data_IF_265034177403
#
_entry.id   IF_265034177403
#
_cell.length_a   1.000
_cell.length_b   1.000
_cell.length_c   1.000
_cell.angle_alpha   90.00
_cell.angle_beta   90.00
_cell.angle_gamma   90.00
#
_symmetry.space_group_name_H-M   'P 1'
#
loop_
_entity.id
_entity.type
_entity.pdbx_description
1 polymer ?
#
# COMPACT_ATOMS: atom_id res chain seq x y z
N UNK A 1 26.14 8.07 20.24
CA UNK A 1 25.11 7.35 19.73
C UNK A 1 24.24 7.43 18.57
N UNK A 2 24.01 8.62 17.36
CA UNK A 2 23.12 8.81 16.32
C UNK A 2 22.57 7.63 15.57
N UNK A 3 21.83 7.25 15.72
CA UNK A 3 20.97 6.32 14.82
C UNK A 3 20.18 6.98 14.24
N UNK A 4 20.38 6.86 12.97
CA UNK A 4 19.67 7.39 11.95
C UNK A 4 17.92 7.23 11.60
N UNK A 5 17.26 7.67 11.93
CA UNK A 5 15.53 7.14 11.80
C UNK A 5 15.02 7.77 10.47
N UNK A 6 15.13 7.39 9.59
CA UNK A 6 14.66 7.74 8.70
C UNK A 6 13.20 7.69 8.14
N UNK A 7 11.65 8.48 8.83
CA UNK A 7 11.60 10.32 8.61
C UNK A 7 10.89 9.99 10.21
N UNK A 8 11.02 11.71 10.54
CA UNK A 8 10.69 12.62 11.90
C UNK A 8 10.83 11.18 13.31
N UNK A 9 11.21 12.83 13.74
CA UNK A 9 11.76 12.64 15.09
C UNK A 9 10.44 11.99 15.79
N UNK A 10 10.97 10.25 15.90
CA UNK A 10 9.93 9.80 17.30
C UNK A 10 10.58 10.22 18.91
N UNK A 11 9.84 11.00 19.62
CA UNK A 11 9.94 10.80 20.28
C UNK A 11 9.32 10.18 21.34
N UNK A 12 9.87 9.01 21.88
CA UNK A 12 8.88 7.47 22.62
C UNK A 12 10.68 6.87 22.97
N UNK A 13 11.10 6.30 23.91
CA UNK A 13 11.71 5.07 23.72
C UNK A 13 10.84 3.57 23.97
N UNK A 14 11.54 2.94 23.13
CA UNK A 14 11.15 1.32 23.10
C UNK A 14 12.44 0.80 23.07
N UNK A 15 13.51 0.75 24.19
CA UNK A 15 15.03 -0.02 23.99
C UNK A 15 14.20 -1.53 24.61
N UNK A 16 14.26 -2.20 22.39
CA UNK A 16 14.32 -3.87 23.02
C UNK A 16 16.02 -4.13 22.16
N UNK A 17 16.38 -4.42 22.62
CA UNK A 17 18.04 -4.81 22.46
C UNK A 17 17.58 -6.55 22.40
N UNK A 18 17.97 -7.11 21.43
CA UNK A 18 18.07 -8.47 20.93
C UNK A 18 19.35 -8.48 20.52
N UNK A 19 20.51 -8.81 21.22
CA UNK A 19 21.55 -9.56 20.53
C UNK A 19 20.91 -10.96 20.20
N UNK A 20 21.71 -11.23 18.71
CA UNK A 20 21.86 -12.37 18.06
C UNK A 20 23.28 -13.00 17.12
N UNK A 21 24.19 -13.15 18.00
CA UNK A 21 25.12 -13.86 17.04
C UNK A 21 24.28 -14.96 16.12
N UNK A 22 24.89 -15.20 14.83
CA UNK A 22 24.35 -16.12 13.93
C UNK A 22 23.42 -15.79 12.48
N UNK A 23 23.93 -16.49 11.76
CA UNK A 23 23.47 -16.25 9.91
C UNK A 23 22.53 -14.84 10.55
N UNK A 24 22.96 -13.55 9.77
CA UNK A 24 21.56 -12.75 10.00
C UNK A 24 20.36 -13.05 9.15
N UNK A 25 19.43 -13.18 9.97
CA UNK A 25 18.24 -13.26 9.31
C UNK A 25 18.39 -11.96 7.68
N UNK A 26 17.82 -12.65 6.39
CA UNK A 26 17.91 -11.57 5.59
C UNK A 26 16.68 -10.66 5.98
N UNK A 27 17.04 -9.28 5.91
CA UNK A 27 15.81 -8.52 6.57
C UNK A 27 15.33 -8.10 5.19
N UNK A 28 14.05 -8.99 4.97
CA UNK A 28 13.20 -8.82 3.97
C UNK A 28 12.43 -7.31 3.91
N UNK A 29 12.93 -6.32 3.65
CA UNK A 29 12.84 -5.09 3.61
C UNK A 29 12.12 -4.85 2.50
N UNK A 30 10.96 -4.11 2.82
CA UNK A 30 9.93 -3.60 1.59
C UNK A 30 10.40 -2.54 1.42
N UNK A 31 9.43 -1.89 -0.14
CA UNK A 31 9.49 -0.23 0.22
C UNK A 31 8.65 0.12 1.34
N UNK A 32 8.39 1.76 2.23
CA UNK A 32 7.41 2.42 2.75
C UNK A 32 8.23 1.35 4.28
N UNK A 33 9.09 -0.07 4.22
CA UNK A 33 9.65 -0.39 5.81
C UNK A 33 10.02 1.10 6.51
N UNK A 34 9.86 1.57 7.83
CA UNK A 34 10.51 1.96 8.62
C UNK A 34 12.12 1.13 9.25
N UNK A 35 12.94 1.65 9.73
CA UNK A 35 14.35 1.09 9.58
C UNK A 35 15.31 2.03 10.40
N UNK A 36 15.64 0.96 11.12
CA UNK A 36 16.99 1.42 12.06
C UNK A 36 18.38 1.61 11.66
N UNK A 37 18.99 2.04 11.20
CA UNK A 37 20.21 2.45 10.16
C UNK A 37 21.16 3.00 10.90
N UNK A 38 22.70 2.67 10.85
CA UNK A 38 23.92 3.29 11.52
C UNK A 38 24.35 3.98 10.51
N UNK A 39 25.28 4.79 10.33
CA UNK A 39 26.35 5.45 9.74
C UNK A 39 27.62 4.71 10.46
N UNK A 40 28.49 4.27 9.71
CA UNK A 40 30.10 4.09 9.75
C UNK A 40 30.76 5.37 9.49
N UNK A 41 31.40 5.43 10.08
CA UNK A 41 32.42 6.50 10.06
C UNK A 41 33.51 6.38 8.60
N UNK A 42 33.55 7.40 7.64
CA UNK A 42 34.20 7.40 7.02
C UNK A 42 33.62 6.74 5.76
N UNK A 43 31.78 6.01 5.70
CA UNK A 43 31.84 5.36 4.88
C UNK A 43 30.20 6.40 4.28
N UNK A 44 30.43 6.14 2.98
CA UNK A 44 28.87 7.02 2.31
C UNK A 44 27.84 5.99 3.45
N UNK A 45 27.79 5.00 2.93
CA UNK A 45 26.97 3.92 3.19
C UNK A 45 26.18 3.88 5.09
N UNK A 46 24.95 3.70 4.79
CA UNK A 46 24.57 3.40 6.39
C UNK A 46 24.28 1.81 6.02
N UNK A 47 24.73 0.59 7.51
CA UNK A 47 24.12 -0.69 7.80
C UNK A 47 22.68 -0.38 8.77
N UNK A 48 21.87 -0.90 7.86
CA UNK A 48 20.69 -1.52 8.80
C UNK A 48 20.80 -2.70 9.22
N UNK A 49 20.01 -2.20 10.71
CA UNK A 49 20.61 -3.03 12.12
C UNK A 49 19.06 -3.54 11.81
N UNK A 50 17.89 -3.07 12.17
CA UNK A 50 16.47 -3.58 12.21
C UNK A 50 15.51 -3.38 11.35
N UNK A 51 14.40 -3.71 11.11
CA UNK A 51 13.08 -3.24 10.73
C UNK A 51 12.27 -3.04 12.10
N UNK A 52 11.03 -1.85 11.77
CA UNK A 52 10.72 -1.70 12.77
C UNK A 52 8.90 -2.26 12.47
N UNK A 53 8.44 -2.43 13.19
CA UNK A 53 7.08 -3.28 13.19
C UNK A 53 6.11 -2.63 12.47
N UNK A 54 5.80 -2.94 11.33
CA UNK A 54 4.97 -2.61 9.98
C UNK A 54 3.60 -2.56 10.73
N UNK A 55 2.83 -1.51 10.41
CA UNK A 55 1.45 -0.51 10.39
C UNK A 55 0.38 -1.65 9.32
N UNK A 56 0.68 -1.57 8.40
CA UNK A 56 0.10 -2.47 7.10
C UNK A 56 1.06 -3.14 6.23
N UNK A 57 0.77 -3.85 5.84
CA UNK A 57 1.30 -4.92 4.85
C UNK A 57 0.81 -5.06 3.76
N UNK A 58 1.24 -4.76 1.91
CA UNK A 58 1.07 -5.33 1.50
C UNK A 58 1.28 -6.86 1.00
N UNK A 59 1.14 -7.65 0.79
CA UNK A 59 1.74 -9.00 0.31
C UNK A 59 1.37 -9.75 -0.82
N UNK A 60 2.41 -10.84 -1.33
CA UNK A 60 1.81 -11.63 -2.65
C UNK A 60 2.23 -12.50 -1.84
N UNK A 61 1.81 -14.12 -2.03
CA UNK A 61 1.86 -15.47 -1.89
C UNK A 61 2.85 -15.80 -3.05
N UNK A 62 3.56 -16.06 -2.59
CA UNK A 62 5.02 -16.64 -4.20
C UNK A 62 4.68 -18.25 -3.79
N UNK A 63 4.31 -19.11 -5.13
CA UNK A 63 4.16 -20.29 -5.64
C UNK A 63 5.58 -20.96 -5.72
N UNK A 64 5.71 -21.96 -4.52
CA UNK A 64 6.82 -22.66 -4.33
C UNK A 64 6.46 -23.71 -3.02
N UNK A 65 7.37 -24.94 -2.90
CA UNK A 65 7.34 -25.39 -2.04
C UNK A 65 6.85 -25.27 -0.34
N UNK A 66 7.85 -23.84 -0.39
CA UNK A 66 7.44 -23.07 0.81
C UNK A 66 6.23 -21.90 0.64
N UNK A 67 5.25 -21.60 0.98
CA UNK A 67 4.32 -20.73 0.63
C UNK A 67 5.14 -18.99 1.82
N UNK A 68 6.31 -18.93 0.76
CA UNK A 68 7.03 -17.68 1.52
C UNK A 68 6.34 -16.37 0.74
N UNK A 69 6.04 -15.69 2.13
CA UNK A 69 5.39 -14.19 1.48
C UNK A 69 5.83 -13.56 1.11
N UNK A 70 6.01 -12.79 0.10
CA UNK A 70 6.55 -11.37 -0.08
C UNK A 70 6.38 -10.35 -0.09
N UNK A 71 6.71 -9.16 0.83
CA UNK A 71 5.71 -7.82 1.38
C UNK A 71 5.99 -6.99 -0.24
N UNK A 72 5.47 -6.24 -0.73
CA UNK A 72 5.50 -5.37 -1.85
C UNK A 72 5.79 -3.66 -1.48
N UNK A 73 4.90 -3.74 -0.19
CA UNK A 73 4.88 -2.57 0.37
C UNK A 73 3.89 -2.73 1.70
N UNK A 74 4.86 -1.58 2.38
CA UNK A 74 4.74 -1.78 4.12
C UNK A 74 4.39 -0.02 4.51
N UNK A 75 3.66 -0.04 5.45
CA UNK A 75 3.03 1.26 6.33
C UNK A 75 2.72 2.51 5.04
N UNK A 76 1.92 1.67 4.20
CA UNK A 76 0.77 2.35 3.37
C UNK A 76 -0.42 2.14 3.91
N UNK A 77 -1.14 3.64 4.29
CA UNK A 77 -2.42 3.97 4.95
C UNK A 77 -3.26 4.20 4.19
N UNK A 78 -3.56 4.42 2.83
CA UNK A 78 -4.49 4.41 1.49
C UNK A 78 -3.83 3.64 0.64
N UNK A 79 -4.53 2.90 -0.34
CA UNK A 79 -4.68 2.21 -1.26
C UNK A 79 -5.77 2.40 -2.58
N UNK A 80 -5.48 2.93 -3.79
CA UNK A 80 -6.35 3.08 -4.93
C UNK A 80 -6.27 1.85 -5.47
N UNK A 81 -7.89 1.34 -5.81
CA UNK A 81 -8.02 0.17 -6.10
C UNK A 81 -8.65 0.76 -7.82
N UNK A 82 -7.47 0.68 -8.96
CA UNK A 82 -8.03 1.65 -10.18
C UNK A 82 -8.61 -0.06 -11.10
N UNK A 83 -9.90 0.66 -11.50
CA UNK A 83 -10.50 0.24 -12.85
C UNK A 83 -10.90 0.87 -13.95
N UNK A 84 -11.18 0.17 -15.09
CA UNK A 84 -11.46 1.03 -15.97
C UNK A 84 -12.97 0.54 -16.19
N UNK A 85 -13.88 1.76 -16.30
CA UNK A 85 -14.94 2.09 -17.06
C UNK A 85 -15.64 1.91 -18.07
N UNK A 86 -14.43 0.85 -19.14
CA UNK A 86 -14.88 0.80 -20.45
C UNK A 86 -15.44 -0.53 -20.51
N UNK A 87 -16.10 -1.66 -21.33
CA UNK A 87 -16.72 -2.60 -21.55
C UNK A 87 -16.36 -3.92 -20.92
N UNK A 88 -14.94 -3.96 -19.61
CA UNK A 88 -14.96 -5.16 -19.04
C UNK A 88 -14.69 -5.46 -17.64
N UNK A 89 -15.62 -4.16 -17.13
CA UNK A 89 -15.32 -3.87 -15.63
C UNK A 89 -15.78 -5.23 -15.17
N UNK A 90 -14.81 -6.39 -14.38
CA UNK A 90 -14.86 -7.42 -13.89
C UNK A 90 -15.11 -6.93 -11.99
N UNK A 91 -16.21 -7.17 -11.67
CA UNK A 91 -16.76 -7.52 -10.38
C UNK A 91 -15.99 -7.75 -9.83
N UNK A 92 -16.10 -9.60 -9.96
CA UNK A 92 -15.45 -10.35 -8.97
C UNK A 92 -13.78 -10.13 -8.95
N UNK A 93 -13.45 -9.35 -9.73
CA UNK A 93 -11.61 -9.19 -9.79
C UNK A 93 -11.99 -8.04 -9.01
N UNK A 94 -12.74 -6.90 -9.04
CA UNK A 94 -12.52 -5.48 -7.97
C UNK A 94 -12.55 -5.95 -6.48
N UNK A 95 -13.76 -6.93 -6.67
CA UNK A 95 -13.62 -7.60 -4.86
C UNK A 95 -12.60 -8.05 -4.12
N UNK A 96 -12.01 -9.26 -5.23
CA UNK A 96 -10.92 -9.31 -4.55
C UNK A 96 -9.81 -8.38 -4.44
N UNK A 97 -9.21 -7.20 -5.13
CA UNK A 97 -8.39 -6.48 -4.79
C UNK A 97 -8.95 -5.65 -3.58
N UNK A 98 -10.33 -5.63 -3.46
CA UNK A 98 -10.77 -4.73 -2.18
C UNK A 98 -10.62 -5.65 -1.15
N UNK A 99 -10.80 -6.76 -0.87
CA UNK A 99 -10.33 -7.67 -0.11
C UNK A 99 -9.13 -7.86 0.69
N UNK A 100 -8.29 -7.78 -0.51
CA UNK A 100 -6.76 -7.84 -0.54
C UNK A 100 -6.17 -6.44 0.25
N UNK A 101 -6.71 -5.88 -0.48
CA UNK A 101 -6.46 -4.09 0.13
C UNK A 101 -6.45 -4.18 1.73
N UNK A 102 -8.03 -4.51 2.07
CA UNK A 102 -8.45 -4.69 3.32
C UNK A 102 -7.41 -5.26 4.43
N UNK A 103 -7.27 -6.56 3.83
CA UNK A 103 -6.44 -7.47 4.48
C UNK A 103 -4.79 -6.85 4.95
N UNK A 104 -4.46 -6.33 4.05
CA UNK A 104 -3.41 -5.25 3.81
C UNK A 104 -2.86 -4.06 5.71
N UNK A 105 -4.51 -4.00 5.70
CA UNK A 105 -4.75 -2.87 7.14
C UNK A 105 -4.84 -1.80 6.37
N UNK A 106 -4.82 -1.45 4.97
CA UNK A 106 -4.74 -0.31 4.65
C UNK A 106 -6.44 0.12 4.26
N UNK A 107 -6.64 1.41 3.97
CA UNK A 107 -7.96 1.85 3.63
C UNK A 107 -7.97 1.81 2.08
N UNK A 108 -8.90 0.98 1.85
CA UNK A 108 -8.99 1.25 0.05
C UNK A 108 -10.06 2.61 -0.65
N UNK A 109 -9.53 2.33 -1.44
CA UNK A 109 -10.44 3.46 -1.96
C UNK A 109 -10.94 2.74 -3.74
N UNK A 110 -11.72 3.27 -4.20
CA UNK A 110 -11.71 2.21 -5.80
C UNK A 110 -11.78 4.08 -6.36
N UNK A 111 -11.26 3.50 -7.95
CA UNK A 111 -11.39 4.52 -8.90
C UNK A 111 -11.28 3.80 -9.95
N UNK A 112 -12.98 4.46 -10.40
CA UNK A 112 -13.06 3.85 -11.80
C UNK A 112 -12.96 5.10 -12.41
N UNK A 113 -11.69 4.66 -13.42
CA UNK A 113 -11.27 5.42 -14.16
C UNK A 113 -11.80 5.45 -15.71
N UNK A 114 -11.39 6.33 -16.95
CA UNK A 114 -11.99 6.15 -18.16
C UNK A 114 -13.40 6.30 -18.43
N UNK A 115 -14.16 7.53 -17.33
CA UNK A 115 -15.85 8.12 -17.30
C UNK A 115 -16.09 8.79 -18.80
N UNK A 116 -14.91 9.29 -19.88
CA UNK A 116 -15.36 9.78 -20.70
C UNK A 116 -15.76 8.46 -21.70
N UNK A 117 -14.99 7.03 -21.36
CA UNK A 117 -15.85 5.83 -22.32
C UNK A 117 -17.67 5.43 -22.49
N UNK A 118 -17.62 5.48 -21.13
CA UNK A 118 -19.18 5.05 -20.71
C UNK A 118 -19.98 5.59 -20.48
N UNK A 119 -21.18 4.89 -21.87
CA UNK A 119 -22.90 6.28 -22.03
C UNK A 119 -23.54 5.64 -20.84
N UNK A 120 -23.33 4.58 -19.93
CA UNK A 120 -24.50 3.97 -19.20
C UNK A 120 -23.85 3.61 -17.76
N UNK A 121 -23.59 5.17 -17.29
CA UNK A 121 -22.89 5.39 -16.33
C UNK A 121 -23.95 4.83 -14.67
N UNK A 122 -24.70 4.77 -15.01
CA UNK A 122 -26.01 4.64 -13.94
C UNK A 122 -26.28 3.30 -13.40
N UNK A 123 -25.82 2.08 -14.47
CA UNK A 123 -26.08 1.12 -14.15
C UNK A 123 -24.96 0.11 -14.08
N UNK A 124 -23.99 0.40 -14.25
CA UNK A 124 -22.39 -0.49 -13.91
C UNK A 124 -22.22 0.71 -12.26
N UNK A 125 -22.51 2.15 -12.19
CA UNK A 125 -22.20 2.03 -10.73
C UNK A 125 -23.32 1.41 -9.97
N UNK A 126 -24.36 1.13 -10.22
CA UNK A 126 -25.28 0.42 -9.17
C UNK A 126 -24.98 -1.22 -8.71
N UNK A 127 -24.07 -1.56 -9.96
CA UNK A 127 -23.87 -2.93 -9.70
C UNK A 127 -22.20 -3.26 -9.42
N UNK A 128 -21.07 -1.98 -9.25
CA UNK A 128 -20.40 -1.88 -8.52
C UNK A 128 -20.60 -1.35 -7.11
N UNK A 129 -21.36 -0.19 -6.58
CA UNK A 129 -21.77 0.05 -5.07
C UNK A 129 -22.10 -1.46 -4.43
N UNK A 130 -22.70 -2.47 -5.10
CA UNK A 130 -23.55 -3.78 -4.32
C UNK A 130 -22.27 -4.41 -3.86
N UNK A 131 -21.18 -4.42 -4.43
CA UNK A 131 -19.82 -4.92 -4.19
C UNK A 131 -18.67 -4.39 -3.81
N UNK A 132 -19.31 -3.13 -3.80
CA UNK A 132 -18.17 -2.06 -2.88
C UNK A 132 -18.31 -1.90 -1.20
N UNK A 133 -19.25 -2.20 -0.54
CA UNK A 133 -19.68 -1.51 0.59
C UNK A 133 -18.76 -1.32 1.73
N UNK A 134 -19.16 0.24 2.00
CA UNK A 134 -18.31 1.08 2.89
C UNK A 134 -17.09 1.34 1.95
N UNK A 135 -16.70 1.32 0.47
CA UNK A 135 -15.40 1.50 0.13
C UNK A 135 -15.81 2.77 -0.39
N UNK A 136 -15.13 4.15 -0.53
CA UNK A 136 -15.18 5.02 -1.06
C UNK A 136 -15.09 4.90 -2.73
N UNK A 137 -15.88 5.46 -3.89
CA UNK A 137 -15.93 5.30 -5.53
C UNK A 137 -15.94 6.27 -5.73
N UNK A 138 -14.93 6.32 -6.70
CA UNK A 138 -14.38 8.05 -7.70
C UNK A 138 -14.54 7.46 -9.14
N UNK A 139 -15.66 8.45 -9.84
CA UNK A 139 -15.50 8.40 -11.24
C UNK A 139 -14.49 9.71 -11.61
N UNK A 140 -13.41 9.14 -12.48
CA UNK A 140 -12.34 9.71 -13.54
C UNK A 140 -12.09 9.65 -14.73
N UNK A 141 -11.68 10.38 -15.40
CA UNK A 141 -11.15 10.32 -16.06
C UNK A 141 -9.90 10.81 -16.55
N UNK A 142 -8.71 10.62 -16.92
CA UNK A 142 -7.56 10.69 -17.01
C UNK A 142 -7.66 11.83 -18.09
N UNK A 143 -7.99 11.30 -19.37
CA UNK A 143 -8.53 12.10 -20.51
C UNK A 143 -8.69 13.17 -20.89
N UNK A 144 -10.06 13.54 -19.76
CA UNK A 144 -10.84 14.68 -20.13
C UNK A 144 -10.24 15.52 -18.27
N UNK A 145 -9.92 15.28 -17.22
CA UNK A 145 -9.39 15.60 -16.36
C UNK A 145 -10.46 15.35 -15.09
N UNK A 146 -11.93 15.45 -15.53
CA UNK A 146 -12.84 14.52 -15.12
C UNK A 146 -12.86 14.19 -13.32
N UNK A 147 -12.86 14.31 -12.37
CA UNK A 147 -13.35 13.51 -10.98
C UNK A 147 -11.03 13.46 -10.42
N UNK A 148 -10.24 14.19 -11.15
CA UNK A 148 -9.01 14.51 -10.87
C UNK A 148 -9.00 14.92 -9.64
N UNK A 149 -9.72 16.04 -9.23
CA UNK A 149 -9.70 16.71 -8.02
C UNK A 149 -10.32 16.55 -7.08
N UNK A 150 -11.47 15.53 -6.58
CA UNK A 150 -11.81 14.82 -5.84
C UNK A 150 -10.93 13.37 -5.35
N UNK A 151 -10.04 12.91 -6.58
CA UNK A 151 -9.24 12.21 -6.30
C UNK A 151 -7.97 12.90 -5.75
N UNK A 152 -7.78 13.70 -5.93
CA UNK A 152 -6.35 14.87 -5.06
C UNK A 152 -6.58 14.88 -3.83
N UNK A 153 -8.26 15.45 -3.64
CA UNK A 153 -8.30 15.74 -2.59
C UNK A 153 -8.49 14.59 -1.19
N UNK A 154 -8.42 13.48 -1.37
CA UNK A 154 -8.22 11.80 -1.00
C UNK A 154 -6.79 11.70 -0.39
N UNK A 155 -5.78 12.38 -1.25
CA UNK A 155 -4.63 11.78 -1.10
C UNK A 155 -4.10 13.15 0.17
N UNK A 156 -4.73 13.35 0.39
CA UNK A 156 -4.50 15.01 1.53
C UNK A 156 -5.02 14.40 2.89
N UNK A 157 -5.26 13.46 2.92
CA UNK A 157 -5.64 12.98 3.95
C UNK A 157 -5.13 12.40 5.07
#
# INVERSE_FOLDING_TARGET
>A
MRALVCRRRLRGGHTGTAAARGRRPRLSAAIGDWLLARRLPGEPRAVVEHLLRRRSALSRKVAGERTDEQVMAANVDLIFVVASLNRELNLRRLERYLAVTWDSGATPVLVLNKADLCDDRPEILRSVEAVTPGVEVLLTSAATGEGIEALRATLAR
#
